data_IF_628513989655
#
_entry.id   IF_628513989655
#
_cell.length_a   1.000
_cell.length_b   1.000
_cell.length_c   1.000
_cell.angle_alpha   90.00
_cell.angle_beta   90.00
_cell.angle_gamma   90.00
#
_symmetry.space_group_name_H-M   'P 1'
#
loop_
_entity.id
_entity.type
_entity.pdbx_description
1 polymer ?
#
# COMPACT_ATOMS: atom_id res chain seq x y z
N UNK A 1 -35.76 -32.04 26.32
CA UNK A 1 -34.98 -32.27 24.95
C UNK A 1 -35.74 -31.69 24.44
N UNK A 2 -35.22 -30.19 23.36
CA UNK A 2 -35.42 -29.24 22.62
C UNK A 2 -34.22 -28.60 22.17
N UNK A 3 -33.94 -28.93 20.44
CA UNK A 3 -33.09 -28.55 19.57
C UNK A 3 -33.52 -27.21 19.18
N UNK A 4 -32.78 -26.51 19.96
CA UNK A 4 -32.70 -24.59 19.49
C UNK A 4 -31.57 -24.56 18.20
N UNK A 5 -32.71 -24.16 16.63
CA UNK A 5 -31.55 -23.71 16.05
C UNK A 5 -31.71 -22.62 15.81
N UNK A 6 -30.34 -22.16 15.38
CA UNK A 6 -30.04 -20.73 15.49
C UNK A 6 -30.17 -20.36 13.96
N UNK A 7 -31.29 -19.28 13.81
CA UNK A 7 -31.71 -18.61 12.73
C UNK A 7 -30.66 -17.18 12.72
N UNK A 8 -29.71 -17.36 11.73
CA UNK A 8 -29.02 -16.35 10.80
C UNK A 8 -29.72 -14.93 10.95
N UNK A 9 -29.70 -13.76 11.27
CA UNK A 9 -30.56 -12.46 10.88
C UNK A 9 -29.34 -12.05 9.59
N UNK A 10 -29.34 -12.87 8.83
CA UNK A 10 -28.72 -12.04 7.24
C UNK A 10 -29.92 -10.42 7.30
N UNK A 11 -29.02 -9.46 7.44
CA UNK A 11 -30.04 -8.25 7.00
C UNK A 11 -29.61 -8.13 5.45
N UNK A 12 -30.98 -7.49 5.23
CA UNK A 12 -31.35 -7.65 3.37
C UNK A 12 -29.27 -6.79 2.78
N UNK A 13 -29.15 -7.46 1.73
CA UNK A 13 -28.13 -6.91 1.16
C UNK A 13 -28.03 -5.45 -0.25
N UNK A 14 -28.82 -5.34 0.01
CA UNK A 14 -29.48 -4.06 -0.21
C UNK A 14 -29.01 -2.44 0.58
N UNK A 15 -29.08 -2.67 1.81
CA UNK A 15 -28.24 -1.47 2.23
C UNK A 15 -26.87 -1.40 2.29
N UNK A 16 -25.80 -2.02 1.59
CA UNK A 16 -24.58 -1.59 1.89
C UNK A 16 -24.17 -1.89 0.01
N UNK A 17 -24.83 -1.05 -0.94
CA UNK A 17 -24.31 -1.59 -2.25
C UNK A 17 -23.13 -0.27 -2.46
N UNK A 18 -22.16 -0.69 -2.69
CA UNK A 18 -20.90 0.39 -3.31
C UNK A 18 -21.50 1.53 -3.91
N UNK A 19 -22.46 1.20 -4.49
CA UNK A 19 -22.86 2.37 -5.55
C UNK A 19 -23.40 3.57 -4.36
N UNK A 20 -23.60 2.99 -3.33
CA UNK A 20 -24.07 4.67 -2.47
C UNK A 20 -23.18 5.39 -2.37
N UNK A 21 -21.93 4.59 -2.05
CA UNK A 21 -20.30 5.52 -1.46
C UNK A 21 -20.01 6.20 -2.92
N UNK A 22 -20.37 5.96 -4.18
CA UNK A 22 -19.72 6.63 -5.29
C UNK A 22 -19.71 8.38 -5.33
N UNK A 23 -18.43 8.86 -4.96
CA UNK A 23 -18.67 10.44 -4.81
C UNK A 23 -18.81 11.37 -6.37
N UNK A 24 -20.09 11.52 -6.33
CA UNK A 24 -20.75 11.73 -7.12
C UNK A 24 -20.41 12.61 -8.55
N UNK A 25 -18.91 13.09 -8.45
CA UNK A 25 -18.07 13.71 -9.49
C UNK A 25 -17.75 12.86 -10.04
N UNK A 26 -17.69 12.84 -11.34
CA UNK A 26 -16.96 12.06 -12.72
C UNK A 26 -16.33 12.62 -13.22
N UNK A 27 -14.87 12.59 -12.79
CA UNK A 27 -13.62 12.71 -13.27
C UNK A 27 -13.69 12.73 -14.54
N UNK A 28 -13.65 13.50 -15.36
CA UNK A 28 -13.67 13.33 -16.93
C UNK A 28 -12.98 12.87 -17.12
N UNK A 29 -11.14 13.58 -17.03
CA UNK A 29 -9.91 13.03 -17.31
C UNK A 29 -9.26 12.92 -15.68
N UNK A 30 -8.25 11.79 -15.99
CA UNK A 30 -7.15 12.25 -15.03
C UNK A 30 -5.90 13.19 -15.84
N UNK A 31 -5.72 14.00 -14.49
CA UNK A 31 -4.62 15.33 -14.80
C UNK A 31 -2.85 14.58 -15.01
N UNK A 32 -2.18 14.28 -15.78
CA UNK A 32 -1.11 13.76 -15.95
C UNK A 32 -0.23 14.29 -15.17
N UNK A 33 0.81 14.23 -14.35
CA UNK A 33 1.50 15.35 -13.28
C UNK A 33 2.75 14.56 -13.09
N UNK A 34 3.72 15.64 -13.17
CA UNK A 34 5.45 14.99 -13.18
C UNK A 34 5.66 14.85 -11.88
N UNK A 35 6.38 13.88 -11.45
CA UNK A 35 7.03 13.45 -10.26
C UNK A 35 8.62 13.15 -10.45
N UNK A 36 9.00 12.69 -9.92
CA UNK A 36 10.28 12.17 -8.85
C UNK A 36 10.38 11.05 -9.84
N UNK A 37 11.71 10.64 -10.59
CA UNK A 37 11.83 9.15 -10.91
C UNK A 37 11.67 8.02 -10.22
N UNK A 38 10.39 6.95 -10.30
CA UNK A 38 10.38 5.98 -9.54
C UNK A 38 11.14 4.61 -10.26
N UNK A 39 12.15 4.39 -9.03
CA UNK A 39 13.02 2.93 -9.69
C UNK A 39 12.14 1.98 -9.31
N UNK A 40 12.72 1.07 -10.33
CA UNK A 40 12.31 -0.32 -10.23
C UNK A 40 13.33 -1.32 -9.50
N UNK A 41 12.81 -2.32 -8.34
CA UNK A 41 13.68 -3.19 -7.51
C UNK A 41 14.13 -3.99 -8.52
N UNK A 42 15.37 -4.82 -8.54
CA UNK A 42 15.83 -5.95 -9.78
C UNK A 42 15.24 -7.23 -8.49
N UNK A 43 15.08 -8.55 -9.37
CA UNK A 43 14.41 -9.53 -8.74
C UNK A 43 15.09 -10.79 -8.70
N UNK A 44 15.59 -11.83 -7.75
CA UNK A 44 16.24 -12.90 -8.02
C UNK A 44 15.34 -13.54 -6.91
N UNK A 45 15.44 -15.09 -7.85
CA UNK A 45 14.40 -15.97 -7.17
C UNK A 45 15.41 -17.40 -6.64
N UNK A 46 17.00 -17.06 -6.66
CA UNK A 46 17.62 -17.80 -5.83
C UNK A 46 18.36 -17.34 -4.62
N UNK A 47 18.39 -17.83 -3.63
CA UNK A 47 18.84 -17.87 -2.79
C UNK A 47 20.22 -16.99 -2.45
N UNK A 48 21.71 -17.86 -3.68
CA UNK A 48 22.55 -16.88 -3.69
C UNK A 48 22.70 -15.85 -3.92
N UNK A 49 21.88 -15.19 -5.23
CA UNK A 49 21.62 -14.17 -5.60
C UNK A 49 21.03 -13.32 -4.39
N UNK A 50 20.39 -13.32 -3.53
CA UNK A 50 20.20 -12.50 -1.92
C UNK A 50 21.22 -12.51 -1.48
N UNK A 51 22.03 -13.77 -0.89
CA UNK A 51 23.45 -13.51 -0.17
C UNK A 51 24.55 -12.59 -0.84
N UNK A 52 24.64 -12.56 -2.26
CA UNK A 52 25.33 -11.91 -2.85
C UNK A 52 25.05 -10.47 -2.57
N UNK A 53 23.73 -10.27 -2.63
CA UNK A 53 23.54 -8.80 -2.62
C UNK A 53 23.92 -8.36 -1.35
N UNK A 54 23.16 -9.19 -0.10
CA UNK A 54 23.56 -8.85 1.21
C UNK A 54 25.26 -8.85 1.55
N UNK A 55 25.76 -9.57 1.09
CA UNK A 55 27.07 -9.47 1.47
C UNK A 55 27.25 -9.48 3.33
N UNK A 56 28.18 -8.88 3.76
CA UNK A 56 28.40 -8.83 4.75
C UNK A 56 27.72 -7.93 5.61
N UNK A 57 26.44 -6.80 5.26
CA UNK A 57 25.40 -5.84 5.63
C UNK A 57 24.26 -7.04 6.08
N UNK A 58 23.86 -6.05 7.16
CA UNK A 58 22.34 -6.11 7.91
C UNK A 58 21.18 -5.28 6.48
N UNK A 59 20.66 -6.75 6.43
CA UNK A 59 19.21 -6.39 5.39
C UNK A 59 17.81 -6.29 6.07
N UNK A 60 17.21 -5.40 5.69
CA UNK A 60 15.52 -5.59 6.12
C UNK A 60 14.59 -6.27 4.91
N UNK A 61 14.44 -7.15 5.61
CA UNK A 61 13.49 -7.95 4.97
C UNK A 61 12.06 -7.39 5.10
N UNK A 62 11.00 -7.65 3.61
CA UNK A 62 9.78 -6.70 4.04
C UNK A 62 8.87 -7.50 2.59
N UNK A 63 7.78 -7.99 3.18
CA UNK A 63 6.98 -8.39 1.97
C UNK A 63 6.52 -7.64 1.11
N UNK A 64 6.81 -8.02 -0.19
CA UNK A 64 6.68 -7.54 -1.64
C UNK A 64 4.64 -7.51 -2.08
N UNK A 65 4.71 -6.27 -1.59
CA UNK A 65 2.72 -5.96 -1.76
C UNK A 65 2.73 -6.16 -3.38
N UNK A 66 1.94 -7.01 -3.75
CA UNK A 66 1.55 -6.82 -5.52
C UNK A 66 0.53 -5.78 -5.91
N UNK A 67 0.77 -4.44 -6.40
CA UNK A 67 -0.41 -3.59 -6.19
C UNK A 67 -0.11 -2.03 -7.15
N UNK A 68 -0.50 -1.09 -7.17
CA UNK A 68 -0.68 -0.01 -8.20
C UNK A 68 0.72 0.91 -6.97
N UNK A 69 2.07 1.25 -7.66
CA UNK A 69 2.50 2.08 -6.82
C UNK A 69 2.38 3.86 -6.76
N UNK A 70 1.81 4.34 -5.75
CA UNK A 70 1.50 5.62 -5.45
C UNK A 70 2.93 6.66 -4.50
N UNK A 71 2.83 8.08 -5.12
CA UNK A 71 3.51 9.08 -4.47
C UNK A 71 2.44 10.08 -3.70
N UNK A 72 2.56 10.12 -2.27
CA UNK A 72 1.15 11.05 -1.66
C UNK A 72 2.05 11.88 -1.55
N UNK A 73 1.70 13.32 -1.25
CA UNK A 73 2.36 14.32 -1.37
C UNK A 73 1.30 15.25 0.27
N UNK A 74 2.46 15.60 1.39
CA UNK A 74 1.84 16.23 2.52
C UNK A 74 2.64 17.70 2.42
N UNK A 75 1.97 18.65 2.84
CA UNK A 75 2.36 20.08 2.94
C UNK A 75 2.15 20.73 4.20
N UNK A 76 2.12 21.20 5.00
CA UNK A 76 1.12 21.51 6.21
C UNK A 76 1.03 21.02 7.09
N UNK A 77 1.28 19.25 7.26
CA UNK A 77 0.71 18.40 7.85
C UNK A 77 -0.82 17.84 7.36
N UNK A 78 -1.21 18.58 5.82
CA UNK A 78 -2.29 18.07 5.11
C UNK A 78 -2.07 17.10 3.95
N UNK A 79 -2.79 15.93 3.76
CA UNK A 79 -2.90 15.44 2.13
C UNK A 79 -3.21 16.34 1.49
N UNK A 80 -2.02 16.67 0.40
CA UNK A 80 -2.08 17.02 -0.85
C UNK A 80 -2.64 16.74 -2.12
N UNK A 81 -1.92 15.65 -2.59
CA UNK A 81 -2.13 15.15 -3.49
C UNK A 81 -1.25 14.12 -3.36
N UNK A 82 -1.94 12.63 -4.42
CA UNK A 82 -1.74 11.61 -4.81
C UNK A 82 -1.36 11.60 -6.27
N UNK A 83 -0.32 10.63 -6.77
CA UNK A 83 0.18 10.83 -7.91
C UNK A 83 0.28 9.15 -8.15
N UNK A 84 -0.22 8.34 -9.59
CA UNK A 84 0.34 7.15 -9.47
C UNK A 84 1.86 6.97 -10.51
N UNK A 85 2.51 5.88 -10.29
CA UNK A 85 3.49 5.93 -10.93
C UNK A 85 3.77 6.38 -12.89
N UNK A 86 2.60 5.96 -13.55
CA UNK A 86 2.43 5.95 -14.66
C UNK A 86 3.92 4.94 -15.60
N UNK A 87 3.54 5.03 -16.96
CA UNK A 87 4.28 3.81 -17.34
C UNK A 87 5.83 4.10 -17.87
N UNK A 88 5.99 5.92 -17.72
CA UNK A 88 7.34 6.06 -18.04
C UNK A 88 8.29 6.69 -16.77
N UNK A 89 7.60 6.19 -15.83
CA UNK A 89 8.35 6.80 -14.32
C UNK A 89 8.70 7.57 -13.62
N UNK A 90 8.22 8.98 -14.75
CA UNK A 90 7.96 10.32 -14.10
C UNK A 90 7.06 10.93 -14.63
N UNK A 91 6.18 10.34 -15.39
CA UNK A 91 4.77 11.17 -15.37
C UNK A 91 3.80 10.31 -15.32
N UNK A 92 3.01 10.52 -14.10
CA UNK A 92 1.55 9.67 -13.26
C UNK A 92 0.42 10.55 -13.57
N UNK A 93 -0.51 10.22 -13.12
CA UNK A 93 -1.84 10.60 -12.86
C UNK A 93 -2.36 10.89 -11.60
N UNK A 94 -2.88 11.93 -11.38
CA UNK A 94 -3.84 12.67 -10.37
C UNK A 94 -4.57 12.01 -9.98
N UNK A 95 -4.79 11.47 -9.14
CA UNK A 95 -5.60 10.11 -7.97
C UNK A 95 -6.51 10.91 -6.74
N UNK A 96 -5.89 11.82 -6.35
CA UNK A 96 -5.96 12.57 -5.44
C UNK A 96 -7.45 12.26 -4.88
N UNK A 97 -8.62 12.33 -5.59
CA UNK A 97 -10.11 12.34 -5.05
C UNK A 97 -10.07 10.89 -4.77
N UNK A 98 -9.76 9.83 -5.68
CA UNK A 98 -9.75 8.47 -5.16
C UNK A 98 -9.06 8.23 -4.02
N UNK A 99 -7.80 8.34 -3.38
CA UNK A 99 -7.34 8.48 -2.92
C UNK A 99 -7.28 8.98 -1.23
N UNK A 100 -8.39 10.15 -1.30
CA UNK A 100 -9.34 10.50 -0.20
C UNK A 100 -10.91 9.72 0.28
N UNK A 101 -10.77 8.53 -0.42
CA UNK A 101 -11.84 7.91 0.37
C UNK A 101 -11.05 6.54 1.14
N UNK A 102 -10.18 6.41 0.89
CA UNK A 102 -8.97 5.10 1.24
C UNK A 102 -8.99 5.29 3.30
N UNK A 103 -9.69 4.47 3.92
CA UNK A 103 -9.29 4.59 5.46
C UNK A 103 -8.02 4.39 5.67
N UNK A 104 -7.11 3.75 5.04
CA UNK A 104 -5.46 3.79 5.73
C UNK A 104 -4.84 4.61 5.44
N UNK A 105 -5.29 5.56 4.55
CA UNK A 105 -4.31 6.91 4.19
C UNK A 105 -4.52 8.13 4.94
N UNK A 106 -3.86 8.48 6.17
CA UNK A 106 -4.03 9.28 6.70
C UNK A 106 -4.26 11.02 5.99
N UNK A 107 -4.90 11.30 6.21
CA UNK A 107 -5.20 12.94 5.49
C UNK A 107 -4.39 14.35 6.48
N UNK A 108 -4.28 14.32 7.94
CA UNK A 108 -3.34 14.53 8.15
C UNK A 108 -2.01 14.33 9.15
N UNK A 109 -1.45 14.61 9.41
CA UNK A 109 -0.09 13.98 9.51
C UNK A 109 0.36 15.06 10.37
N UNK A 110 1.08 14.65 11.52
CA UNK A 110 2.00 15.89 12.79
C UNK A 110 3.03 16.63 11.95
N UNK A 111 3.76 16.09 10.93
CA UNK A 111 4.88 16.67 10.17
C UNK A 111 4.80 17.67 9.38
N UNK A 112 5.01 19.07 9.87
CA UNK A 112 4.82 20.77 8.74
C UNK A 112 5.51 20.57 7.81
N UNK A 113 6.45 20.14 7.64
CA UNK A 113 7.79 20.43 6.37
C UNK A 113 6.41 19.35 4.87
N UNK A 114 7.45 20.02 3.97
CA UNK A 114 6.48 19.43 2.93
C UNK A 114 7.29 18.04 2.86
N UNK A 115 6.88 16.56 2.51
CA UNK A 115 7.48 15.59 2.11
C UNK A 115 6.32 14.75 1.12
N UNK A 116 7.76 13.66 0.91
CA UNK A 116 6.80 13.11 -0.49
C UNK A 116 6.77 11.20 0.13
N UNK A 117 5.66 10.56 0.76
CA UNK A 117 5.65 9.54 1.16
C UNK A 117 5.30 8.50 -0.45
N UNK A 118 6.12 7.08 -1.19
CA UNK A 118 5.72 6.16 -1.86
C UNK A 118 4.99 4.89 -0.83
N UNK A 119 4.05 4.56 -1.54
CA UNK A 119 3.75 3.47 -1.54
C UNK A 119 2.93 2.74 -2.43
N UNK A 120 2.58 1.09 -1.94
CA UNK A 120 1.92 0.44 -2.90
C UNK A 120 0.59 0.17 -2.51
N UNK A 121 -0.72 0.38 -3.23
CA UNK A 121 -2.05 0.33 -3.01
C UNK A 121 -2.25 -0.97 -3.46
N UNK A 122 -2.95 -1.63 -2.63
CA UNK A 122 -3.38 -2.86 -3.04
C UNK A 122 -4.60 -3.86 -2.61
N UNK A 123 -5.43 -4.16 -3.83
CA UNK A 123 -6.92 -4.77 -3.39
C UNK A 123 -6.90 -5.37 -1.96
N UNK A 124 -7.93 -5.43 -0.83
CA UNK A 124 -8.17 -6.87 0.02
C UNK A 124 -8.45 -8.42 -0.52
N UNK A 125 -6.47 -8.68 -1.01
CA UNK A 125 -6.79 -9.97 -0.94
C UNK A 125 -7.07 -10.99 0.01
N UNK A 126 -7.82 -11.97 0.28
CA UNK A 126 -7.96 -12.94 0.94
C UNK A 126 -6.06 -13.63 0.67
N UNK A 127 -5.23 -13.38 1.66
CA UNK A 127 -4.04 -13.74 1.33
C UNK A 127 -3.97 -15.31 1.30
N UNK A 128 -3.18 -15.67 0.16
CA UNK A 128 -3.40 -17.67 0.24
C UNK A 128 -2.12 -17.40 0.59
N UNK A 129 -2.56 -18.31 1.51
CA UNK A 129 -0.55 -18.81 1.98
C UNK A 129 -0.17 -19.78 1.44
N UNK A 130 0.73 -19.56 0.44
CA UNK A 130 1.41 -21.17 -0.04
C UNK A 130 2.84 -20.43 0.50
N UNK A 131 3.56 -20.28 1.50
CA UNK A 131 5.05 -20.28 1.46
C UNK A 131 5.66 -21.32 2.27
N UNK A 132 6.56 -21.81 1.16
CA UNK A 132 7.77 -23.24 1.09
C UNK A 132 7.88 -22.11 2.68
N UNK A 133 8.70 -22.87 3.62
CA UNK A 133 9.01 -22.47 4.93
C UNK A 133 10.50 -22.12 4.48
N UNK A 134 10.79 -20.93 4.44
CA UNK A 134 12.44 -20.65 4.31
C UNK A 134 12.91 -20.73 5.62
N UNK A 135 13.32 -21.36 6.00
CA UNK A 135 14.27 -21.67 7.45
C UNK A 135 15.52 -20.42 7.41
N UNK A 136 15.33 -19.65 7.98
CA UNK A 136 16.27 -18.58 8.53
C UNK A 136 16.61 -18.59 9.78
N UNK A 137 17.83 -18.96 10.05
CA UNK A 137 18.18 -18.63 11.81
C UNK A 137 18.29 -17.06 12.21
N UNK A 138 17.26 -17.18 13.30
CA UNK A 138 16.96 -15.84 13.61
C UNK A 138 18.41 -15.31 14.12
N UNK A 139 18.81 -14.14 13.50
CA UNK A 139 20.21 -13.49 13.66
C UNK A 139 19.62 -12.32 14.92
N UNK A 140 20.18 -12.05 16.11
CA UNK A 140 19.48 -11.32 17.37
C UNK A 140 19.76 -9.92 16.66
N UNK A 141 18.60 -9.48 16.05
CA UNK A 141 17.99 -8.13 16.05
C UNK A 141 18.37 -7.11 17.04
N UNK A 142 19.59 -6.31 17.47
CA UNK A 142 19.97 -5.52 18.39
C UNK A 142 19.15 -4.13 17.74
N UNK A 143 17.79 -3.32 18.13
CA UNK A 143 17.21 -2.65 18.26
C UNK A 143 18.23 -1.47 18.62
N UNK A 144 18.77 -0.46 17.79
CA UNK A 144 19.02 0.04 18.26
C UNK A 144 18.20 1.59 17.84
N UNK A 145 17.93 1.63 18.95
CA UNK A 145 16.89 3.33 18.99
C UNK A 145 17.84 3.96 19.68
N UNK A 146 18.28 5.00 19.36
CA UNK A 146 18.82 6.10 20.01
C UNK A 146 18.50 7.60 19.88
N UNK A 147 18.01 8.26 20.56
CA UNK A 147 17.59 9.46 20.66
C UNK A 147 18.15 11.04 20.00
#
# INVERSE_FOLDING_TARGET
>A
MSCVTWRSKWASPFLSSPTQTVLGDILAELTPVRHTPMLSADKTKLVEGLVRFAREKDVLLSWKIDGLTLVLRYDDGQFRQAITRGRESIIGEDVTLAVRTFLNVPLTVPDTEPFGVWGTVSSPGRISRRTTPISVKPAPIRAIWRQ
#
